data_IF_864373274975
#
_entry.id   IF_864373274975
#
_cell.length_a   1.000
_cell.length_b   1.000
_cell.length_c   1.000
_cell.angle_alpha   90.00
_cell.angle_beta   90.00
_cell.angle_gamma   90.00
#
_symmetry.space_group_name_H-M   'P 1'
#
loop_
_entity.id
_entity.type
_entity.pdbx_description
1 polymer ?
#
# COMPACT_ATOMS: atom_id res chain seq x y z
N UNK A 1 -42.25 -65.90 14.47
CA UNK A 1 -41.84 -64.89 14.82
C UNK A 1 -42.13 -64.25 13.48
N UNK A 2 -43.41 -63.43 13.38
CA UNK A 2 -43.75 -62.76 12.27
C UNK A 2 -42.89 -61.09 12.65
N UNK A 3 -42.36 -60.12 11.79
CA UNK A 3 -41.87 -59.05 11.99
C UNK A 3 -42.89 -58.12 11.25
N UNK A 4 -43.42 -57.42 12.10
CA UNK A 4 -44.73 -56.76 11.80
C UNK A 4 -43.90 -54.63 11.12
N UNK A 5 -43.87 -55.01 10.17
CA UNK A 5 -43.60 -53.38 9.69
C UNK A 5 -44.39 -52.63 10.08
N UNK A 6 -44.50 -51.67 10.55
CA UNK A 6 -45.23 -50.37 10.51
C UNK A 6 -44.56 -49.27 9.45
N UNK A 7 -45.48 -49.04 8.47
CA UNK A 7 -45.41 -48.18 7.50
C UNK A 7 -45.84 -46.81 8.23
N UNK A 8 -44.78 -45.89 8.06
CA UNK A 8 -45.19 -44.62 8.09
C UNK A 8 -46.25 -43.71 7.84
N UNK A 9 -47.11 -43.50 8.21
CA UNK A 9 -48.49 -42.59 7.64
C UNK A 9 -47.68 -41.28 6.80
N UNK A 10 -48.02 -41.00 5.45
CA UNK A 10 -47.60 -40.10 4.27
C UNK A 10 -47.96 -38.84 5.03
N UNK A 11 -48.60 -38.44 6.08
CA UNK A 11 -48.85 -37.12 6.69
C UNK A 11 -47.97 -36.46 7.63
N UNK A 12 -47.61 -37.07 8.29
CA UNK A 12 -46.40 -36.72 8.79
C UNK A 12 -44.93 -36.53 8.16
N UNK A 13 -44.87 -37.03 6.87
CA UNK A 13 -43.90 -36.50 6.54
C UNK A 13 -44.10 -35.49 5.29
N UNK A 14 -45.10 -35.08 4.88
CA UNK A 14 -45.39 -33.66 4.46
C UNK A 14 -45.20 -32.58 4.70
N UNK A 15 -45.13 -32.10 6.46
CA UNK A 15 -45.40 -31.49 7.15
C UNK A 15 -43.79 -31.24 7.85
N UNK A 16 -42.88 -32.17 7.45
CA UNK A 16 -41.29 -32.44 8.00
C UNK A 16 -41.08 -31.23 6.78
N UNK A 17 -41.17 -31.87 5.37
CA UNK A 17 -40.47 -31.42 4.72
C UNK A 17 -41.03 -29.81 4.35
N UNK A 18 -41.79 -29.40 4.43
CA UNK A 18 -42.58 -28.53 4.64
C UNK A 18 -41.34 -27.15 5.47
N UNK A 19 -41.14 -27.51 6.59
CA UNK A 19 -40.41 -26.88 7.77
C UNK A 19 -39.01 -26.82 7.40
N UNK A 20 -38.53 -28.06 7.19
CA UNK A 20 -37.11 -27.94 6.51
C UNK A 20 -36.70 -27.08 5.44
N UNK A 21 -37.66 -26.82 4.42
CA UNK A 21 -37.30 -25.60 3.38
C UNK A 21 -37.44 -24.32 3.72
N UNK A 22 -38.38 -23.96 4.42
CA UNK A 22 -38.64 -22.36 5.49
C UNK A 22 -37.47 -22.09 6.03
N UNK A 23 -37.08 -23.61 6.82
CA UNK A 23 -35.37 -22.92 7.54
C UNK A 23 -34.49 -23.18 6.85
N UNK A 24 -34.25 -23.60 6.36
CA UNK A 24 -33.04 -23.19 4.95
C UNK A 24 -33.07 -22.80 3.91
N UNK A 25 -34.26 -22.12 3.74
CA UNK A 25 -34.59 -20.73 3.14
C UNK A 25 -34.02 -19.21 3.68
N UNK A 26 -34.90 -19.35 4.82
CA UNK A 26 -34.56 -18.22 6.16
C UNK A 26 -33.02 -18.59 6.37
N UNK A 27 -32.28 -19.38 6.25
CA UNK A 27 -30.49 -19.43 6.30
C UNK A 27 -29.89 -18.80 5.11
N UNK A 28 -30.33 -19.29 4.40
CA UNK A 28 -30.11 -18.36 2.98
C UNK A 28 -29.97 -16.81 2.99
N UNK A 29 -31.73 -16.18 3.34
CA UNK A 29 -31.74 -14.79 3.36
C UNK A 29 -30.64 -14.00 4.67
N UNK A 30 -30.66 -14.77 5.65
CA UNK A 30 -29.43 -14.55 6.71
C UNK A 30 -28.22 -14.32 6.36
N UNK A 31 -27.98 -15.52 5.76
CA UNK A 31 -26.21 -15.07 5.14
C UNK A 31 -26.32 -14.08 4.16
N UNK A 32 -27.04 -14.12 3.35
CA UNK A 32 -26.74 -13.09 1.93
C UNK A 32 -27.02 -11.77 2.82
N UNK A 33 -27.94 -11.52 4.05
CA UNK A 33 -27.39 -9.94 5.01
C UNK A 33 -26.44 -9.71 5.37
N UNK A 34 -25.93 -10.98 6.13
CA UNK A 34 -24.31 -10.65 6.33
C UNK A 34 -23.31 -10.51 5.50
N UNK A 35 -23.61 -10.86 4.53
CA UNK A 35 -22.69 -10.69 3.49
C UNK A 35 -22.84 -9.14 2.64
N UNK A 36 -23.93 -8.90 2.84
CA UNK A 36 -24.35 -7.63 2.49
C UNK A 36 -23.78 -6.47 3.55
N UNK A 37 -24.04 -6.61 4.78
CA UNK A 37 -23.08 -5.66 6.10
C UNK A 37 -21.21 -5.80 6.13
N UNK A 38 -20.75 -7.49 5.29
CA UNK A 38 -19.40 -6.84 5.61
C UNK A 38 -19.20 -6.43 4.31
N UNK A 39 -20.20 -6.73 3.13
CA UNK A 39 -19.76 -5.78 1.82
C UNK A 39 -19.82 -4.16 2.05
N UNK A 40 -20.69 -4.18 2.86
CA UNK A 40 -20.84 -2.46 3.51
C UNK A 40 -20.29 -1.83 3.96
N UNK A 41 -19.41 -2.63 5.12
CA UNK A 41 -18.24 -2.13 6.21
C UNK A 41 -17.03 -1.96 5.45
N UNK A 42 -16.40 -2.66 4.22
CA UNK A 42 -15.56 -2.84 3.42
C UNK A 42 -15.65 -1.75 2.36
N UNK A 43 -16.86 -1.05 2.09
CA UNK A 43 -17.20 0.00 1.56
C UNK A 43 -17.07 1.37 2.10
N UNK A 44 -17.85 1.29 3.37
CA UNK A 44 -17.49 2.53 4.31
C UNK A 44 -16.05 2.70 4.90
N UNK A 45 -15.34 1.29 4.91
CA UNK A 45 -13.92 1.32 5.35
C UNK A 45 -13.32 2.39 4.41
N UNK A 46 -13.63 1.42 3.00
CA UNK A 46 -12.80 2.23 1.85
C UNK A 46 -12.86 3.65 1.45
N UNK A 47 -14.03 4.32 1.24
CA UNK A 47 -15.06 5.33 1.36
C UNK A 47 -14.11 6.73 2.65
N UNK A 48 -14.38 5.94 3.69
CA UNK A 48 -13.64 7.21 4.70
C UNK A 48 -11.88 6.91 4.95
N UNK A 49 -11.68 5.80 4.42
CA UNK A 49 -9.84 5.88 4.52
C UNK A 49 -9.30 6.85 3.45
N UNK A 50 -9.90 7.61 3.00
CA UNK A 50 -9.96 8.77 2.19
C UNK A 50 -8.64 8.07 1.11
N UNK A 51 -9.63 8.09 -0.61
CA UNK A 51 -9.13 7.62 -1.31
C UNK A 51 -7.24 7.28 -1.65
N UNK A 52 -7.67 6.73 -1.71
CA UNK A 52 -6.29 5.04 -2.04
C UNK A 52 -6.01 5.57 -3.56
N UNK A 53 -5.98 6.80 -4.66
CA UNK A 53 -5.66 6.46 -5.57
C UNK A 53 -4.13 5.81 -5.81
N UNK A 54 -3.42 5.90 -4.76
CA UNK A 54 -2.05 5.00 -4.60
C UNK A 54 -1.96 3.73 -4.10
N UNK A 55 -3.16 3.24 -4.09
CA UNK A 55 -3.34 1.72 -3.81
C UNK A 55 -3.65 1.20 -4.95
N UNK A 56 -4.50 1.86 -5.91
CA UNK A 56 -4.99 1.24 -7.13
C UNK A 56 -3.64 1.50 -8.41
N UNK A 57 -2.54 1.79 -8.64
CA UNK A 57 -1.46 2.40 -8.63
C UNK A 57 -0.39 1.50 -8.48
N UNK A 58 -0.54 0.13 -8.08
CA UNK A 58 0.41 -1.18 -8.15
C UNK A 58 1.26 -0.75 -9.70
N UNK A 59 1.63 0.40 -10.05
CA UNK A 59 2.66 0.25 -10.91
C UNK A 59 3.96 -0.35 -10.03
N UNK A 60 4.19 -1.51 -10.03
CA UNK A 60 5.34 -2.23 -9.06
C UNK A 60 6.72 -1.76 -8.93
N UNK A 61 7.10 -1.13 -10.32
CA UNK A 61 8.28 -0.40 -10.11
C UNK A 61 8.33 1.03 -10.09
N UNK A 62 8.96 1.92 -9.12
CA UNK A 62 9.32 2.90 -8.81
C UNK A 62 9.59 3.92 -9.94
N UNK A 63 9.21 5.05 -10.33
CA UNK A 63 9.71 5.66 -11.10
C UNK A 63 10.68 6.77 -11.42
N UNK A 64 11.40 7.79 -11.78
CA UNK A 64 12.49 8.28 -11.32
C UNK A 64 12.30 9.50 -10.30
N UNK A 65 11.26 9.97 -10.17
CA UNK A 65 10.02 10.84 -9.41
C UNK A 65 10.04 9.73 -7.82
N UNK A 66 9.89 8.93 -7.36
CA UNK A 66 9.75 8.07 -6.42
C UNK A 66 11.28 7.67 -6.03
N UNK A 67 11.74 7.72 -6.81
CA UNK A 67 12.93 7.03 -6.43
C UNK A 67 13.93 8.56 -5.78
N UNK A 68 13.46 9.72 -6.69
CA UNK A 68 14.08 11.13 -5.84
C UNK A 68 13.42 11.41 -4.85
N UNK A 69 12.13 11.30 -3.96
CA UNK A 69 11.26 11.52 -2.97
C UNK A 69 11.87 10.83 -2.06
N UNK A 70 12.53 9.19 -2.53
CA UNK A 70 13.18 8.64 -1.15
C UNK A 70 14.67 9.03 -0.90
N UNK A 71 15.29 9.73 -2.14
CA UNK A 71 16.79 10.12 -2.21
C UNK A 71 16.46 11.58 -0.81
N UNK A 72 15.86 12.15 -1.18
CA UNK A 72 15.51 13.77 -0.40
C UNK A 72 14.87 12.98 0.62
N UNK A 73 14.50 12.04 1.78
CA UNK A 73 13.93 11.39 2.69
C UNK A 73 15.70 11.05 3.56
N UNK A 74 16.77 10.95 2.50
CA UNK A 74 17.98 10.13 3.32
C UNK A 74 18.96 11.43 3.56
N UNK A 75 18.95 12.10 2.58
CA UNK A 75 19.73 13.55 2.39
C UNK A 75 19.57 14.54 3.48
N UNK A 76 17.87 14.62 3.73
CA UNK A 76 17.65 15.98 4.74
C UNK A 76 18.02 15.70 5.94
N UNK A 77 18.42 14.27 6.58
CA UNK A 77 19.34 14.15 7.81
C UNK A 77 20.50 14.38 7.73
N UNK A 78 21.42 13.85 6.86
CA UNK A 78 23.08 14.26 6.53
C UNK A 78 23.07 15.96 6.53
N UNK A 79 22.20 16.64 6.35
CA UNK A 79 22.57 18.13 6.06
C UNK A 79 22.34 18.94 7.54
N UNK A 80 22.93 19.62 8.30
CA UNK A 80 22.99 20.27 9.41
C UNK A 80 22.32 21.61 9.44
N UNK A 81 21.73 21.82 8.18
CA UNK A 81 20.73 23.14 8.00
C UNK A 81 19.21 23.04 7.68
N UNK A 82 18.48 24.07 8.78
CA UNK A 82 17.19 24.22 8.75
C UNK A 82 16.46 24.46 7.87
N UNK A 83 16.79 25.12 6.98
CA UNK A 83 16.35 26.05 5.42
C UNK A 83 17.25 24.90 4.79
N UNK A 84 16.67 23.77 3.77
CA UNK A 84 17.02 22.86 2.70
C UNK A 84 16.18 23.48 1.55
N UNK A 85 16.56 23.52 0.49
CA UNK A 85 15.76 23.80 -0.98
C UNK A 85 16.44 22.11 -2.09
N UNK A 86 15.61 21.71 -2.29
CA UNK A 86 15.85 20.53 -3.30
C UNK A 86 15.60 21.17 -4.56
N UNK A 87 16.15 20.81 -5.42
CA UNK A 87 16.18 21.21 -7.01
C UNK A 87 15.33 20.28 -7.70
N UNK A 88 13.87 20.68 -7.31
CA UNK A 88 12.93 19.35 -7.77
C UNK A 88 12.94 19.43 -9.33
N UNK A 89 13.51 19.85 -10.13
CA UNK A 89 12.87 20.18 -11.72
C UNK A 89 14.27 19.63 -12.16
N UNK A 90 15.54 19.64 -11.45
CA UNK A 90 17.13 19.76 -12.01
C UNK A 90 18.10 18.38 -11.20
N UNK A 91 17.46 17.12 -11.42
CA UNK A 91 18.45 15.88 -11.14
C UNK A 91 18.31 15.05 -12.32
N UNK A 92 19.02 13.89 -12.53
CA UNK A 92 20.34 13.03 -13.31
C UNK A 92 19.50 11.90 -13.15
N UNK A 93 19.01 10.77 -13.32
CA UNK A 93 18.36 9.80 -12.65
C UNK A 93 18.69 8.66 -13.66
N UNK A 94 19.56 7.67 -13.49
CA UNK A 94 20.37 6.31 -13.90
C UNK A 94 19.78 4.99 -13.33
N UNK A 95 19.03 4.18 -13.72
CA UNK A 95 18.89 2.76 -13.41
C UNK A 95 19.83 2.35 -13.74
N UNK A 96 20.51 1.66 -13.11
CA UNK A 96 21.99 0.77 -12.87
C UNK A 96 21.26 -0.77 -13.22
N UNK A 97 20.35 -0.98 -12.46
CA UNK A 97 20.01 -2.48 -12.36
C UNK A 97 18.47 -2.33 -12.28
N UNK A 98 17.73 -3.68 -12.13
CA UNK A 98 16.01 -3.98 -12.15
C UNK A 98 15.33 -3.61 -10.60
N UNK A 99 16.07 -2.74 -9.90
CA UNK A 99 16.24 -2.59 -8.31
C UNK A 99 17.03 -0.95 -7.97
N UNK A 100 17.93 -1.13 -8.96
CA UNK A 100 18.68 0.04 -8.54
C UNK A 100 18.83 1.31 -9.00
N UNK A 101 18.89 2.18 -8.61
CA UNK A 101 18.40 3.48 -9.02
C UNK A 101 19.60 4.61 -8.30
N UNK A 102 20.16 5.39 -9.01
CA UNK A 102 21.26 6.24 -9.31
C UNK A 102 20.57 8.10 -9.32
N UNK A 103 20.44 8.59 -8.22
CA UNK A 103 19.88 9.77 -8.31
C UNK A 103 21.49 11.07 -8.05
N UNK A 104 21.63 11.71 -9.27
CA UNK A 104 22.35 13.01 -8.89
C UNK A 104 21.64 14.00 -8.82
N UNK A 105 21.67 14.86 -7.88
CA UNK A 105 20.98 16.10 -7.77
C UNK A 105 22.12 17.33 -6.75
N UNK A 106 21.19 18.84 -6.10
CA UNK A 106 21.78 19.43 -5.51
C UNK A 106 20.71 19.33 -4.59
N UNK A 107 21.33 20.01 -3.63
CA UNK A 107 20.67 20.65 -2.52
C UNK A 107 21.18 22.55 -2.09
N UNK A 108 20.45 23.24 -2.04
CA UNK A 108 20.87 24.68 -1.53
C UNK A 108 20.50 24.39 -0.03
N UNK A 109 21.37 24.92 1.20
CA UNK A 109 21.11 25.15 2.42
C UNK A 109 21.38 26.22 3.04
N UNK A 110 21.23 27.11 3.80
CA UNK A 110 21.43 28.57 4.69
C UNK A 110 22.35 28.20 5.71
N UNK A 111 23.41 28.11 5.64
CA UNK A 111 24.41 28.06 6.84
C UNK A 111 23.97 29.11 7.96
N UNK A 112 24.45 28.79 9.73
CA UNK A 112 24.99 29.85 10.22
C UNK A 112 24.76 31.63 10.13
N UNK A 113 25.82 31.47 9.13
CA UNK A 113 26.28 32.94 8.81
C UNK A 113 25.40 34.08 7.91
N UNK A 114 24.00 32.86 7.10
CA UNK A 114 23.14 33.19 6.34
C UNK A 114 23.24 33.09 4.97
N UNK A 115 24.60 32.44 4.85
CA UNK A 115 25.19 32.46 3.52
C UNK A 115 24.60 30.99 2.32
N UNK A 116 24.07 31.36 1.17
CA UNK A 116 23.46 29.85 0.78
C UNK A 116 24.76 29.23 0.22
N UNK A 117 24.95 27.69 0.95
CA UNK A 117 25.38 26.97 0.58
C UNK A 117 25.33 25.61 0.03
N UNK A 118 25.73 25.41 -1.05
CA UNK A 118 25.13 24.25 -2.20
C UNK A 118 26.23 22.99 -2.21
N UNK A 119 25.16 22.34 -1.65
CA UNK A 119 25.94 20.73 -1.98
C UNK A 119 25.26 19.78 -2.63
N UNK A 120 26.17 19.65 -3.63
CA UNK A 120 25.89 18.66 -4.76
C UNK A 120 25.69 16.99 -3.73
N UNK A 121 24.89 16.07 -4.20
CA UNK A 121 24.66 14.39 -3.77
C UNK A 121 24.51 14.16 -5.07
N UNK A 122 25.23 12.65 -4.72
CA UNK A 122 24.88 11.48 -5.77
C UNK A 122 24.39 10.13 -4.41
N UNK A 123 23.11 9.91 -4.74
CA UNK A 123 23.01 8.62 -4.10
C UNK A 123 22.64 7.37 -5.19
N UNK A 124 22.68 6.09 -4.53
CA UNK A 124 22.26 4.64 -5.03
C UNK A 124 21.35 4.30 -4.07
N UNK A 125 20.42 4.13 -4.44
CA UNK A 125 18.92 3.63 -3.85
C UNK A 125 18.80 2.61 -4.47
N UNK A 126 18.17 0.86 -3.61
CA UNK A 126 17.72 -0.56 -4.04
C UNK A 126 16.40 -0.02 -3.68
N UNK A 127 15.69 -0.58 -4.55
CA UNK A 127 14.01 -0.58 -3.92
C UNK A 127 14.12 -2.29 -3.71
N UNK A 128 13.01 -2.30 -2.81
CA UNK A 128 13.18 -3.65 -2.15
C UNK A 128 11.45 -4.75 -2.03
N UNK A 129 10.56 -3.46 -3.12
CA UNK A 129 9.36 -3.85 -3.44
C UNK A 129 8.35 -3.17 -2.15
N UNK A 130 6.96 -3.63 -2.22
CA UNK A 130 6.31 -2.73 -1.49
C UNK A 130 5.35 -1.46 -1.32
N UNK A 131 4.91 -0.40 -0.58
CA UNK A 131 4.70 1.02 -1.10
C UNK A 131 5.94 1.76 -1.66
N UNK A 132 6.37 2.09 -2.74
CA UNK A 132 6.89 3.67 -2.93
C UNK A 132 7.23 4.36 -2.18
N UNK A 133 6.00 5.03 -1.83
CA UNK A 133 6.31 5.91 -1.01
C UNK A 133 6.67 5.78 0.41
N UNK A 134 6.76 4.28 1.26
CA UNK A 134 8.01 3.99 2.27
C UNK A 134 9.20 3.77 2.26
N UNK A 135 10.02 4.51 3.17
CA UNK A 135 11.27 4.43 3.49
C UNK A 135 11.58 3.42 3.33
N UNK A 136 11.15 2.69 4.23
CA UNK A 136 11.78 0.82 5.06
C UNK A 136 12.03 0.36 3.47
N UNK A 137 10.83 0.66 2.51
CA UNK A 137 10.85 -0.32 1.30
C UNK A 137 11.90 0.13 0.03
N UNK A 138 13.47 1.30 0.47
CA UNK A 138 14.10 0.88 0.09
C UNK A 138 15.26 1.35 0.79
N UNK A 139 16.29 0.81 0.19
CA UNK A 139 17.79 1.03 1.06
C UNK A 139 18.91 1.56 0.62
N UNK A 140 19.44 2.12 1.32
CA UNK A 140 20.14 3.22 0.73
C UNK A 140 22.04 1.99 0.53
N UNK A 141 22.30 2.08 -0.94
CA UNK A 141 23.65 1.39 -0.85
C UNK A 141 24.97 2.12 -0.97
N UNK A 142 24.63 3.39 -1.39
CA UNK A 142 26.10 4.53 -1.23
C UNK A 142 25.44 5.76 -1.39
N UNK A 143 26.48 6.72 -1.14
CA UNK A 143 25.86 8.28 -0.52
C UNK A 143 27.00 9.08 -1.02
N UNK A 144 26.99 9.76 -1.99
CA UNK A 144 28.43 10.82 -2.07
C UNK A 144 27.90 12.29 -2.02
N UNK A 145 28.17 13.41 -1.42
CA UNK A 145 28.25 14.35 -0.93
C UNK A 145 29.35 15.16 -1.21
N UNK A 146 29.29 16.57 -2.05
CA UNK A 146 30.25 17.46 -1.96
C UNK A 146 29.59 18.95 -1.92
N UNK A 147 30.35 19.36 -0.40
CA UNK A 147 29.86 21.27 -0.52
C UNK A 147 30.39 21.75 -1.27
N UNK A 148 30.12 23.06 -1.78
CA UNK A 148 30.57 24.02 -2.33
C UNK A 148 30.22 25.19 -2.34
#
# INVERSE_FOLDING_TARGET
MERIYHKARPDQSYLKDKRHKKKTAMIGAWMLAIFGIIFMMIVVKFATSGGSSDMLTFTMFPNSDDAYQAAKQYIAPTIKSGNLTFAEDHYQFAKKSDSVFVIKSYVTSIDKKGEKVKTNFQITLKYNGGPKAVQDNWTMIDVNEVTE
#
